data_IF_511126051003
#
_entry.id   IF_511126051003
#
_cell.length_a   1.000
_cell.length_b   1.000
_cell.length_c   1.000
_cell.angle_alpha   90.00
_cell.angle_beta   90.00
_cell.angle_gamma   90.00
#
_symmetry.space_group_name_H-M   'P 1'
#
loop_
_entity.id
_entity.type
_entity.pdbx_description
1 polymer ?
#
# COMPACT_ATOMS: atom_id res chain seq x y z
N UNK A 1 7.69 -48.07 -9.53
CA UNK A 1 9.11 -48.94 -9.05
C UNK A 1 8.71 -49.53 -7.97
N UNK A 2 9.66 -50.39 -7.76
CA UNK A 2 9.90 -51.78 -6.78
C UNK A 2 10.40 -51.22 -5.61
N UNK A 3 9.90 -51.45 -4.51
CA UNK A 3 10.36 -51.66 -2.65
C UNK A 3 10.96 -52.41 -2.69
N UNK A 4 12.58 -52.51 -2.15
CA UNK A 4 13.18 -53.68 -1.20
C UNK A 4 12.81 -54.70 -0.93
N UNK A 5 11.38 -55.14 -2.16
CA UNK A 5 10.89 -56.82 -0.90
C UNK A 5 9.51 -56.68 -2.17
N UNK A 6 9.81 -56.30 -3.43
CA UNK A 6 8.67 -57.08 -4.57
C UNK A 6 7.75 -56.93 -4.58
N UNK A 7 6.89 -55.57 -3.09
CA UNK A 7 6.00 -55.25 -3.46
C UNK A 7 5.50 -54.17 -4.26
N UNK A 8 4.63 -54.23 -4.85
CA UNK A 8 4.19 -53.33 -5.61
C UNK A 8 3.65 -51.92 -5.25
N UNK A 9 4.02 -50.87 -5.15
CA UNK A 9 3.49 -49.48 -4.29
C UNK A 9 3.65 -48.34 -4.95
N UNK A 10 2.60 -47.52 -4.86
CA UNK A 10 2.65 -46.19 -5.57
C UNK A 10 3.00 -44.91 -4.83
N UNK A 11 3.88 -44.30 -5.20
CA UNK A 11 4.16 -43.00 -4.39
C UNK A 11 2.91 -41.81 -4.58
N UNK A 12 3.30 -41.33 -3.51
CA UNK A 12 1.99 -40.16 -3.24
C UNK A 12 1.47 -39.40 -4.20
N UNK A 13 -0.28 -39.20 -3.96
CA UNK A 13 -0.53 -38.59 -5.35
C UNK A 13 -0.85 -39.77 -6.58
N UNK A 14 -0.97 -40.98 -5.96
CA UNK A 14 -0.99 -42.45 -7.06
C UNK A 14 -1.50 -43.36 -6.09
N UNK A 15 -2.71 -44.36 -7.21
CA UNK A 15 -3.21 -45.23 -6.75
C UNK A 15 -2.52 -46.51 -7.77
N UNK A 16 -2.83 -47.56 -6.99
CA UNK A 16 -2.53 -48.99 -7.89
C UNK A 16 -3.85 -49.67 -8.57
N UNK A 17 -3.76 -49.31 -9.87
CA UNK A 17 -5.01 -49.69 -10.65
C UNK A 17 -4.48 -50.33 -11.51
N UNK A 18 -5.19 -52.25 -11.85
CA UNK A 18 -4.28 -53.11 -12.57
C UNK A 18 -2.51 -53.37 -12.72
N UNK A 19 -1.99 -52.90 -11.49
CA UNK A 19 -1.29 -52.85 -11.15
C UNK A 19 0.23 -52.20 -12.03
N UNK A 20 -0.58 -51.05 -12.42
CA UNK A 20 0.03 -49.39 -12.69
C UNK A 20 -0.17 -48.39 -11.48
N UNK A 21 0.63 -47.41 -11.22
CA UNK A 21 0.61 -46.79 -10.34
C UNK A 21 -0.18 -45.51 -11.28
N UNK A 22 -1.41 -44.69 -11.20
CA UNK A 22 -1.97 -43.35 -11.72
C UNK A 22 -2.26 -42.53 -10.96
N UNK A 23 -2.20 -41.70 -11.42
CA UNK A 23 -2.64 -39.67 -10.18
C UNK A 23 -3.57 -40.26 -9.61
N UNK A 24 -4.01 -39.75 -8.66
CA UNK A 24 -5.69 -39.79 -8.07
C UNK A 24 -6.22 -38.68 -9.34
N UNK A 25 -7.41 -39.06 -8.97
CA UNK A 25 -8.33 -38.63 -9.65
C UNK A 25 -8.63 -36.74 -8.99
N UNK A 26 -9.52 -35.80 -9.66
CA UNK A 26 -10.07 -34.39 -8.76
C UNK A 26 -11.03 -34.84 -7.96
N UNK A 27 -10.23 -34.23 -6.85
CA UNK A 27 -11.23 -34.37 -5.67
C UNK A 27 -10.91 -35.55 -4.87
N UNK A 28 -9.82 -36.19 -5.22
CA UNK A 28 -9.05 -37.26 -4.28
C UNK A 28 -7.75 -36.39 -4.03
N UNK A 29 -6.96 -37.20 -2.64
CA UNK A 29 -5.12 -37.06 -2.45
C UNK A 29 -5.28 -38.55 -1.54
N UNK A 30 -3.43 -38.57 -1.58
CA UNK A 30 -2.92 -39.57 -1.31
C UNK A 30 -1.43 -39.27 -0.89
N UNK A 31 -1.16 -38.92 0.79
CA UNK A 31 -0.31 -39.00 1.32
C UNK A 31 0.78 -39.71 1.90
N UNK A 32 0.53 -41.03 1.75
CA UNK A 32 1.35 -41.43 1.64
C UNK A 32 1.58 -42.79 0.83
N UNK A 33 3.20 -43.11 0.71
CA UNK A 33 3.45 -44.22 -0.57
C UNK A 33 2.64 -45.71 0.17
N UNK A 34 2.11 -46.41 -0.69
CA UNK A 34 1.94 -47.99 -0.73
C UNK A 34 0.64 -48.19 -2.37
N UNK A 35 -0.21 -49.13 -1.17
CA UNK A 35 -1.14 -49.61 -2.38
C UNK A 35 -2.92 -49.15 -2.24
N UNK A 36 -2.61 -48.71 -1.08
CA UNK A 36 -4.09 -48.08 -0.78
C UNK A 36 -4.76 -47.03 -2.01
N UNK A 37 -5.93 -47.56 -1.78
CA UNK A 37 -6.51 -46.11 -2.83
C UNK A 37 -6.54 -44.41 -2.51
N UNK A 38 -6.78 -43.41 -3.69
CA UNK A 38 -6.88 -42.24 -3.26
C UNK A 38 -8.18 -41.68 -2.12
N UNK A 39 -7.83 -41.16 -1.29
CA UNK A 39 -8.98 -40.52 -0.01
C UNK A 39 -9.78 -39.25 -1.24
N UNK A 40 -11.56 -39.41 -0.22
CA UNK A 40 -11.72 -38.65 -1.04
C UNK A 40 -12.12 -37.14 -0.39
N UNK A 41 -11.98 -35.74 -0.94
CA UNK A 41 -12.06 -34.80 -0.53
C UNK A 41 -12.99 -34.11 0.52
N UNK A 42 -14.27 -34.51 -0.56
CA UNK A 42 -15.61 -34.15 0.35
C UNK A 42 -15.59 -34.83 1.59
N UNK A 43 -15.49 -36.10 2.02
CA UNK A 43 -15.69 -36.90 2.99
C UNK A 43 -14.22 -36.59 4.56
N UNK A 44 -13.12 -36.22 3.95
CA UNK A 44 -12.21 -36.61 4.73
C UNK A 44 -11.52 -34.86 5.02
N UNK A 45 -11.68 -33.84 4.52
CA UNK A 45 -11.17 -33.13 4.13
C UNK A 45 -12.36 -31.88 4.35
N UNK A 46 -13.01 -31.36 3.45
CA UNK A 46 -13.69 -30.63 2.84
C UNK A 46 -15.17 -31.15 2.21
N UNK A 47 -16.19 -30.84 2.76
CA UNK A 47 -17.60 -31.32 2.61
C UNK A 47 -18.09 -30.31 1.35
N UNK A 48 -18.20 -30.98 0.14
CA UNK A 48 -18.39 -30.64 -0.77
C UNK A 48 -17.63 -30.39 -1.99
N UNK A 49 -16.24 -30.67 -1.88
CA UNK A 49 -14.97 -30.55 -2.37
C UNK A 49 -14.81 -31.99 -3.30
N UNK A 50 -14.94 -31.58 -4.78
CA UNK A 50 -15.28 -32.74 -5.61
C UNK A 50 -14.29 -31.96 -6.64
N UNK A 51 -13.37 -31.32 -6.12
CA UNK A 51 -11.93 -30.51 -7.10
C UNK A 51 -10.12 -30.43 -6.22
N UNK A 52 -9.68 -30.59 -6.73
CA UNK A 52 -8.10 -30.22 -6.10
C UNK A 52 -7.49 -29.18 -6.96
N UNK A 53 -6.77 -28.22 -5.94
CA UNK A 53 -5.94 -27.29 -6.62
C UNK A 53 -5.47 -27.80 -8.27
N UNK A 54 -4.86 -26.65 -9.04
CA UNK A 54 -4.25 -26.69 -10.24
C UNK A 54 -2.78 -26.44 -9.74
N UNK A 55 -1.51 -27.22 -10.46
CA UNK A 55 -0.26 -27.52 -9.89
C UNK A 55 0.84 -28.19 -10.19
N UNK A 56 0.16 -29.50 -10.22
CA UNK A 56 0.99 -31.01 -10.76
C UNK A 56 -0.30 -31.59 -10.85
N UNK A 57 -0.08 -32.69 -11.46
CA UNK A 57 -0.73 -34.49 -10.87
C UNK A 57 0.28 -35.09 -10.04
N UNK A 58 1.02 -34.74 -9.56
CA UNK A 58 1.70 -34.78 -8.18
C UNK A 58 1.49 -33.77 -7.02
N UNK A 59 0.06 -33.05 -7.05
CA UNK A 59 -0.18 -31.85 -6.27
C UNK A 59 -1.32 -32.71 -4.96
N UNK A 60 -1.59 -33.96 -5.54
CA UNK A 60 -2.96 -34.89 -4.74
C UNK A 60 -2.15 -35.62 -3.60
N UNK A 61 -1.00 -35.31 -3.38
CA UNK A 61 -0.03 -36.05 -2.35
C UNK A 61 -0.33 -35.59 -0.76
N UNK A 62 -1.52 -34.87 -1.10
CA UNK A 62 -1.89 -34.10 0.52
C UNK A 62 -2.93 -33.71 0.66
N UNK A 63 -3.81 -33.75 1.74
CA UNK A 63 -5.32 -33.25 2.00
C UNK A 63 -5.26 -31.61 1.47
N UNK A 64 -4.58 -30.43 1.73
CA UNK A 64 -4.39 -29.77 1.05
C UNK A 64 -4.62 -29.37 -0.15
N UNK A 65 -4.89 -30.53 -1.37
CA UNK A 65 -4.59 -30.01 -2.41
C UNK A 65 -6.52 -30.01 -2.42
N UNK A 66 -7.43 -30.43 -1.86
CA UNK A 66 -8.35 -30.45 -1.77
C UNK A 66 -9.22 -28.81 -1.85
N UNK A 67 -10.19 -28.93 -2.94
CA UNK A 67 -10.24 -27.17 -3.10
C UNK A 67 -12.36 -27.31 -3.58
N UNK A 68 -12.55 -25.86 -3.14
CA UNK A 68 -13.74 -25.87 -3.91
C UNK A 68 -13.82 -25.93 -5.40
N UNK A 69 -15.12 -26.26 -6.08
CA UNK A 69 -14.82 -26.08 -6.92
C UNK A 69 -14.89 -24.23 -7.87
N UNK A 70 -15.30 -24.16 -8.49
CA UNK A 70 -15.58 -22.52 -9.88
C UNK A 70 -16.96 -22.09 -8.72
N UNK A 71 -17.27 -20.93 -8.19
CA UNK A 71 -18.40 -20.29 -8.02
C UNK A 71 -18.85 -20.94 -6.29
N UNK A 72 -18.06 -21.55 -5.94
CA UNK A 72 -18.37 -22.18 -4.23
C UNK A 72 -16.72 -21.49 -3.98
N UNK A 73 -16.95 -21.59 -2.22
CA UNK A 73 -15.70 -20.76 -1.57
C UNK A 73 -15.68 -22.11 -0.36
N UNK A 74 -14.41 -21.69 0.08
CA UNK A 74 -14.25 -22.55 2.04
C UNK A 74 -15.01 -21.84 2.39
N UNK A 75 -16.13 -22.47 3.40
CA UNK A 75 -16.49 -21.75 4.52
C UNK A 75 -16.29 -22.73 6.03
N UNK A 76 -15.72 -21.97 6.51
CA UNK A 76 -15.19 -22.48 8.03
C UNK A 76 -16.49 -22.23 8.76
N UNK A 77 -17.40 -23.35 8.99
CA UNK A 77 -18.54 -23.70 10.01
C UNK A 77 -18.18 -24.14 11.36
N UNK A 78 -18.54 -23.41 12.55
CA UNK A 78 -18.33 -23.83 13.80
C UNK A 78 -19.72 -24.44 13.98
N UNK A 79 -19.39 -26.16 13.81
CA UNK A 79 -20.54 -27.08 14.38
C UNK A 79 -20.59 -27.42 16.06
N UNK A 80 -20.99 -27.77 16.68
CA UNK A 80 -20.73 -28.40 17.95
C UNK A 80 -19.86 -29.25 18.54
N UNK A 81 -20.19 -29.84 17.32
CA UNK A 81 -18.72 -31.32 17.40
C UNK A 81 -17.35 -30.81 16.31
N UNK A 82 -17.09 -29.75 15.94
CA UNK A 82 -16.07 -29.30 15.31
C UNK A 82 -15.52 -28.46 14.71
N UNK A 83 -14.79 -27.84 14.35
CA UNK A 83 -14.72 -26.77 13.08
C UNK A 83 -14.75 -27.57 11.95
N UNK A 84 -15.91 -27.30 11.01
CA UNK A 84 -15.88 -28.30 9.75
C UNK A 84 -15.89 -27.67 8.44
N UNK A 85 -15.02 -27.69 7.65
CA UNK A 85 -14.70 -26.09 6.09
C UNK A 85 -16.17 -26.85 5.44
N UNK A 86 -16.87 -26.42 4.68
CA UNK A 86 -18.10 -26.63 3.70
C UNK A 86 -17.50 -25.59 2.54
N UNK A 87 -17.59 -26.27 1.38
CA UNK A 87 -17.76 -25.51 -0.27
C UNK A 87 -19.73 -24.89 0.06
N UNK A 88 -19.71 -23.69 0.64
CA UNK A 88 -20.69 -22.78 0.45
C UNK A 88 -20.38 -22.18 -0.96
N UNK A 89 -21.67 -21.65 -1.70
CA UNK A 89 -21.90 -21.15 -3.23
C UNK A 89 -21.83 -19.81 -2.61
N UNK A 90 -21.27 -18.85 -3.77
CA UNK A 90 -20.75 -17.41 -3.80
C UNK A 90 -22.01 -16.84 -3.71
N UNK A 91 -23.16 -17.68 -4.25
CA UNK A 91 -24.65 -16.92 -3.95
C UNK A 91 -24.95 -16.29 -3.03
N UNK A 92 -24.67 -17.32 -1.54
CA UNK A 92 -24.99 -17.31 -0.37
C UNK A 92 -24.22 -16.18 0.46
N UNK A 93 -23.57 -16.09 -0.25
CA UNK A 93 -22.91 -14.76 0.16
C UNK A 93 -23.76 -12.81 0.29
N UNK A 94 -23.92 -12.47 1.20
CA UNK A 94 -24.85 -11.00 1.15
C UNK A 94 -24.33 -10.48 0.17
N UNK A 95 -25.02 -9.84 -0.69
CA UNK A 95 -24.80 -9.38 -2.19
C UNK A 95 -23.36 -9.95 -2.78
N UNK A 96 -23.73 -10.91 -3.65
CA UNK A 96 -23.05 -12.22 -3.81
C UNK A 96 -22.34 -11.34 -5.31
N UNK A 97 -23.21 -9.92 -5.85
CA UNK A 97 -22.87 -9.39 -7.01
C UNK A 97 -21.64 -8.50 -6.60
N UNK A 98 -21.03 -8.32 -5.37
CA UNK A 98 -19.93 -7.73 -4.61
C UNK A 98 -18.56 -8.39 -4.41
N UNK A 99 -18.60 -9.88 -5.37
CA UNK A 99 -17.71 -10.68 -5.27
C UNK A 99 -17.13 -11.43 -6.64
N UNK A 100 -16.09 -11.31 -6.40
CA UNK A 100 -15.31 -12.11 -7.98
C UNK A 100 -15.13 -13.32 -7.74
N UNK A 101 -16.10 -14.24 -7.99
CA UNK A 101 -16.21 -15.87 -7.60
C UNK A 101 -16.10 -16.42 -9.18
N UNK A 102 -14.56 -16.53 -9.58
CA UNK A 102 -14.15 -17.38 -10.97
C UNK A 102 -13.58 -18.58 -10.49
N UNK A 103 -12.49 -18.53 -9.75
CA UNK A 103 -11.67 -19.44 -8.97
C UNK A 103 -11.83 -20.66 -8.59
N UNK A 104 -11.10 -21.48 -8.52
CA UNK A 104 -11.68 -22.76 -7.72
C UNK A 104 -10.50 -22.78 -6.27
N UNK A 105 -10.73 -23.08 -5.32
CA UNK A 105 -9.71 -22.77 -4.13
C UNK A 105 -10.14 -21.25 -3.23
N UNK A 106 -11.19 -20.81 -3.36
CA UNK A 106 -11.70 -19.75 -2.93
C UNK A 106 -11.91 -19.75 -1.39
N UNK A 107 -11.58 -18.86 -0.63
CA UNK A 107 -11.60 -19.11 0.90
C UNK A 107 -12.04 -17.90 1.15
N UNK A 108 -12.55 -17.44 2.40
CA UNK A 108 -12.51 -15.87 2.91
C UNK A 108 -11.71 -14.96 2.39
N UNK A 109 -10.23 -15.13 2.66
CA UNK A 109 -9.30 -15.14 2.67
C UNK A 109 -8.44 -14.24 1.35
N UNK A 110 -8.72 -15.48 0.50
CA UNK A 110 -8.24 -14.65 -0.72
C UNK A 110 -9.52 -14.63 -1.71
N UNK A 111 -10.91 -14.39 -1.07
CA UNK A 111 -12.12 -13.99 -1.87
C UNK A 111 -11.70 -12.37 -2.39
N UNK A 112 -11.80 -12.06 -3.50
CA UNK A 112 -11.46 -10.69 -4.28
C UNK A 112 -13.05 -9.85 -3.86
N UNK A 113 -12.90 -8.79 -3.35
CA UNK A 113 -14.27 -7.74 -3.39
C UNK A 113 -13.98 -7.35 -5.02
N UNK A 114 -15.36 -6.72 -5.73
CA UNK A 114 -15.66 -5.67 -6.77
C UNK A 114 -15.24 -4.13 -5.86
N UNK A 115 -15.16 -3.07 -6.44
CA UNK A 115 -15.07 -1.91 -6.56
C UNK A 115 -16.07 -1.71 -6.00
N UNK A 116 -16.76 -0.93 -4.78
CA UNK A 116 -17.69 -0.17 -4.21
C UNK A 116 -18.06 -1.17 -3.10
N UNK A 117 -17.50 -2.62 -2.72
CA UNK A 117 -17.85 -3.03 -1.28
C UNK A 117 -16.98 -3.53 -0.69
N UNK A 118 -17.48 -3.72 0.23
CA UNK A 118 -16.41 -3.50 1.50
C UNK A 118 -16.85 -4.77 3.00
N UNK A 119 -16.26 -5.20 3.57
CA UNK A 119 -16.23 -6.49 4.75
C UNK A 119 -15.47 -5.83 6.34
N UNK A 120 -15.56 -6.00 7.19
CA UNK A 120 -15.44 -5.83 8.20
C UNK A 120 -14.12 -6.77 8.31
N UNK A 121 -13.80 -7.79 7.77
CA UNK A 121 -12.59 -8.43 7.64
C UNK A 121 -12.12 -9.00 6.57
N UNK A 122 -11.05 -10.06 6.49
CA UNK A 122 -10.27 -10.57 4.95
C UNK A 122 -11.41 -12.20 5.59
N UNK A 123 -11.73 -12.41 6.69
CA UNK A 123 -12.59 -13.48 7.06
C UNK A 123 -13.91 -13.51 7.16
N UNK A 124 -14.75 -12.09 6.65
CA UNK A 124 -15.89 -11.82 6.92
C UNK A 124 -16.89 -12.52 5.31
N UNK A 125 -17.52 -13.30 5.47
CA UNK A 125 -19.08 -13.43 4.49
C UNK A 125 -19.97 -12.30 4.28
N UNK A 126 -19.87 -11.07 5.69
CA UNK A 126 -21.09 -10.00 5.60
C UNK A 126 -20.51 -9.31 4.45
N UNK A 127 -20.88 -8.60 3.31
CA UNK A 127 -20.20 -8.36 2.13
C UNK A 127 -21.49 -7.02 2.32
N UNK A 128 -20.55 -5.36 1.83
CA UNK A 128 -21.58 -4.40 2.01
C UNK A 128 -21.44 -3.87 1.01
N UNK A 129 -21.95 -2.95 0.75
CA UNK A 129 -21.54 -2.00 -0.53
C UNK A 129 -21.26 -0.48 0.30
N UNK A 130 -20.59 0.37 -0.70
CA UNK A 130 -19.63 1.53 0.07
C UNK A 130 -20.62 2.78 -0.04
N UNK A 131 -21.32 3.41 0.72
CA UNK A 131 -21.44 4.85 -0.01
C UNK A 131 -21.28 5.68 -0.32
N UNK A 132 -19.44 5.61 -0.89
CA UNK A 132 -18.84 6.23 -1.72
C UNK A 132 -17.65 5.12 -2.62
N UNK A 133 -17.98 4.87 -3.50
CA UNK A 133 -17.27 3.88 -4.36
C UNK A 133 -16.17 3.81 -4.06
N UNK A 134 -15.12 5.03 -4.41
CA UNK A 134 -14.02 5.31 -4.25
C UNK A 134 -13.45 5.27 -3.37
N UNK A 135 -14.03 4.94 -1.68
CA UNK A 135 -13.49 4.62 -0.59
C UNK A 135 -12.65 3.22 -0.39
N UNK A 136 -13.78 2.26 -1.25
CA UNK A 136 -13.36 1.09 -0.92
C UNK A 136 -12.99 0.58 -2.84
N UNK A 137 -13.02 1.29 -3.33
CA UNK A 137 -12.45 0.86 -4.69
C UNK A 137 -10.45 0.30 -4.70
N UNK A 138 -10.80 -0.22 -4.71
CA UNK A 138 -9.25 -1.20 -4.75
C UNK A 138 -8.26 -0.88 -6.43
N UNK A 139 -6.71 -0.64 -6.19
CA UNK A 139 -6.07 -0.74 -7.42
C UNK A 139 -6.25 -2.28 -7.69
N UNK A 140 -6.70 -2.17 -8.77
CA UNK A 140 -6.41 -3.84 -9.62
C UNK A 140 -4.80 -4.31 -8.93
N UNK A 141 -5.11 -5.60 -8.75
CA UNK A 141 -4.00 -6.70 -8.42
C UNK A 141 -4.34 -6.16 -7.19
N UNK A 142 -4.57 -5.61 -6.15
CA UNK A 142 -4.75 -5.08 -4.68
C UNK A 142 -4.52 -6.39 -3.89
N UNK A 143 -3.91 -6.89 -2.68
CA UNK A 143 -4.34 -8.20 -2.22
C UNK A 143 -5.66 -8.17 -2.07
N UNK A 144 -6.55 -8.88 -1.30
CA UNK A 144 -7.70 -9.60 -0.55
C UNK A 144 -7.95 -8.46 0.95
N UNK A 145 -6.58 -8.52 1.27
CA UNK A 145 -6.49 -7.54 2.92
C UNK A 145 -6.64 -6.12 3.11
N UNK A 146 -5.97 -5.43 1.49
CA UNK A 146 -6.24 -4.34 1.56
C UNK A 146 -8.35 -3.60 1.20
N UNK A 147 -8.62 -3.20 2.62
CA UNK A 147 -10.13 -3.51 2.14
C UNK A 147 -10.55 -2.14 1.74
N UNK A 148 -9.85 -0.80 2.31
CA UNK A 148 -9.81 0.47 1.62
C UNK A 148 -8.85 1.30 0.56
N UNK A 149 -9.42 1.81 -0.08
CA UNK A 149 -8.72 2.50 -0.81
C UNK A 149 -7.54 3.41 -0.09
N UNK A 150 -6.11 4.19 -0.75
CA UNK A 150 -5.81 4.43 0.00
C UNK A 150 -5.64 5.90 1.11
N UNK A 151 -5.73 6.07 2.01
CA UNK A 151 -5.81 6.96 3.12
C UNK A 151 -7.17 6.88 3.72
N UNK A 152 -7.97 5.81 3.45
CA UNK A 152 -9.47 5.57 3.67
C UNK A 152 -9.35 4.42 4.76
N UNK A 153 -10.20 4.00 5.84
CA UNK A 153 -9.79 3.60 7.30
C UNK A 153 -11.23 3.29 7.83
N UNK A 154 -12.10 2.53 8.92
CA UNK A 154 -12.61 2.20 9.95
C UNK A 154 -13.99 1.66 8.64
N UNK A 155 -15.15 1.61 9.55
CA UNK A 155 -16.46 0.95 8.76
C UNK A 155 -16.37 1.64 7.45
N UNK A 156 -17.12 0.84 6.29
CA UNK A 156 -17.15 1.10 5.01
C UNK A 156 -16.16 2.42 4.52
N UNK A 157 -14.75 2.04 4.77
CA UNK A 157 -14.08 3.14 4.77
C UNK A 157 -14.11 4.52 4.48
N UNK A 158 -14.95 5.01 5.73
CA UNK A 158 -15.69 6.09 5.57
C UNK A 158 -14.59 6.89 6.30
N UNK A 159 -13.50 6.57 7.25
CA UNK A 159 -12.70 7.77 7.71
C UNK A 159 -11.82 7.94 7.25
N UNK A 160 -10.89 9.16 7.20
CA UNK A 160 -9.74 9.39 6.79
C UNK A 160 -8.57 8.67 7.64
N UNK A 161 -7.63 8.12 7.52
CA UNK A 161 -6.33 7.79 8.36
C UNK A 161 -5.52 9.24 8.59
N UNK A 162 -4.59 8.92 9.36
CA UNK A 162 -3.39 10.26 9.45
C UNK A 162 -3.01 10.96 8.53
N UNK A 163 -2.85 12.50 8.23
CA UNK A 163 -2.40 12.94 7.45
C UNK A 163 -3.39 12.67 6.03
N UNK A 164 -4.57 12.44 6.17
CA UNK A 164 -5.52 12.71 4.97
C UNK A 164 -6.58 13.49 5.59
N UNK A 165 -7.98 14.02 4.75
CA UNK A 165 -8.47 14.79 4.91
C UNK A 165 -10.07 14.42 3.94
N UNK A 166 -11.01 14.53 4.33
CA UNK A 166 -12.00 14.20 2.82
C UNK A 166 -12.19 16.02 2.05
N UNK A 167 -12.59 15.50 1.09
CA UNK A 167 -12.56 17.02 0.09
C UNK A 167 -14.14 16.93 0.03
N UNK A 168 -14.53 17.82 -1.03
CA UNK A 168 -16.05 18.18 -1.01
C UNK A 168 -16.89 17.00 -1.85
N UNK A 169 -15.99 16.10 -2.27
CA UNK A 169 -17.05 14.41 -2.67
C UNK A 169 -16.53 13.59 -1.94
N UNK A 170 -15.93 13.59 -0.29
CA UNK A 170 -16.15 13.02 0.45
C UNK A 170 -15.30 11.59 0.41
N UNK A 171 -14.41 12.07 -0.49
CA UNK A 171 -12.99 11.43 -0.48
C UNK A 171 -11.83 11.87 0.48
N UNK A 172 -11.27 10.81 0.85
CA UNK A 172 -9.84 11.35 1.33
C UNK A 172 -8.50 11.38 0.75
N UNK A 173 -7.90 12.74 0.66
CA UNK A 173 -6.81 13.01 0.01
C UNK A 173 -5.70 13.77 1.58
N UNK A 174 -4.48 13.73 1.00
CA UNK A 174 -3.28 13.72 1.66
C UNK A 174 -3.67 15.52 2.15
N UNK A 175 -3.54 15.71 3.00
CA UNK A 175 -3.14 17.23 4.00
C UNK A 175 -1.96 17.79 3.25
N UNK A 176 -1.97 19.19 2.38
CA UNK A 176 -1.10 19.58 2.38
C UNK A 176 0.19 19.41 3.36
N UNK A 177 1.24 19.30 3.22
CA UNK A 177 2.17 19.74 4.15
C UNK A 177 2.45 20.85 3.77
N UNK A 178 2.90 21.56 4.77
CA UNK A 178 3.56 22.67 5.05
C UNK A 178 4.61 22.63 4.21
N UNK A 179 4.78 22.65 3.37
CA UNK A 179 6.16 22.77 2.39
C UNK A 179 6.48 24.58 2.10
N UNK A 180 7.39 24.67 2.58
CA UNK A 180 8.10 25.86 2.49
C UNK A 180 7.89 26.22 1.01
N UNK A 181 6.93 27.77 0.71
CA UNK A 181 6.49 27.91 -0.70
C UNK A 181 7.89 27.95 -1.20
N UNK A 182 8.15 27.47 -2.45
CA UNK A 182 8.52 28.10 -2.94
C UNK A 182 9.29 29.90 -3.30
N UNK A 183 7.60 30.70 -2.90
CA UNK A 183 7.49 31.89 -2.67
C UNK A 183 8.02 32.82 -1.15
N UNK A 184 8.39 31.64 -0.47
CA UNK A 184 9.07 31.58 0.67
C UNK A 184 10.48 32.57 1.09
N UNK A 185 11.35 31.37 0.06
CA UNK A 185 12.49 31.38 -0.74
C UNK A 185 13.27 33.06 -1.19
N UNK A 186 11.69 33.12 -1.82
CA UNK A 186 12.35 34.33 -3.11
C UNK A 186 11.97 35.49 -2.11
N UNK A 187 11.53 35.59 -1.08
CA UNK A 187 10.85 36.60 0.21
C UNK A 187 12.76 36.78 0.64
N UNK A 188 13.27 35.80 1.29
CA UNK A 188 14.41 35.94 2.06
C UNK A 188 15.26 36.43 0.81
N UNK A 189 15.59 35.98 0.03
CA UNK A 189 16.73 36.12 -1.20
C UNK A 189 16.56 37.74 -1.17
N UNK A 190 15.45 38.49 -1.94
CA UNK A 190 15.06 39.69 -1.93
C UNK A 190 15.15 40.51 -0.85
N UNK A 191 14.95 40.68 0.64
CA UNK A 191 15.80 41.15 1.48
C UNK A 191 16.82 40.83 1.86
N UNK A 192 17.95 39.92 1.70
CA UNK A 192 19.20 39.55 1.42
C UNK A 192 20.29 40.79 0.63
N UNK A 193 19.74 41.01 -0.66
CA UNK A 193 19.72 41.07 -1.66
C UNK A 193 19.88 42.65 -1.50
N UNK A 194 18.50 43.19 -0.99
CA UNK A 194 18.09 44.77 -0.76
C UNK A 194 18.80 45.33 0.36
N UNK A 195 19.38 44.38 1.64
CA UNK A 195 20.00 45.24 2.60
C UNK A 195 21.87 45.36 1.97
N UNK A 196 22.18 43.80 1.41
CA UNK A 196 23.47 44.15 0.61
C UNK A 196 23.84 45.15 -0.37
N UNK A 197 22.24 45.32 -1.12
CA UNK A 197 22.73 46.42 -2.26
C UNK A 197 22.66 47.65 -1.43
N UNK A 198 21.93 48.08 -0.12
CA UNK A 198 21.84 48.98 0.79
C UNK A 198 23.34 49.28 1.63
N UNK A 199 23.83 48.29 2.14
CA UNK A 199 25.46 48.27 2.54
C UNK A 199 26.12 49.14 1.79
N UNK A 200 26.53 48.26 0.50
CA UNK A 200 27.11 48.95 -0.54
C UNK A 200 26.74 50.44 -1.38
N UNK A 201 25.37 50.55 -1.16
CA UNK A 201 25.17 52.08 -1.18
C UNK A 201 25.74 52.89 -0.55
N UNK A 202 25.77 52.23 1.19
CA UNK A 202 26.32 53.12 1.95
C UNK A 202 27.89 53.50 1.98
N UNK A 203 28.43 52.10 1.57
CA UNK A 203 29.96 52.41 1.47
C UNK A 203 30.30 53.42 0.31
N UNK A 204 29.91 53.02 -0.99
CA UNK A 204 30.24 54.05 -1.96
C UNK A 204 29.92 55.55 -1.76
N UNK A 205 28.60 55.66 -1.10
CA UNK A 205 28.32 57.40 -1.03
C UNK A 205 29.05 57.64 0.15
N UNK A 206 29.08 56.92 1.00
CA UNK A 206 29.84 57.56 2.63
C UNK A 206 31.57 57.30 2.19
N UNK A 207 32.06 57.21 0.90
CA UNK A 207 33.76 57.16 0.53
C UNK A 207 33.69 59.10 -0.05
N UNK A 208 33.03 59.33 -0.69
CA UNK A 208 33.21 60.57 -1.12
C UNK A 208 32.99 61.93 0.15
N UNK A 209 32.28 61.58 1.12
CA UNK A 209 31.95 62.08 1.95
C UNK A 209 33.53 62.57 3.15
N UNK A 210 34.39 61.49 3.12
CA UNK A 210 35.68 61.40 3.71
C UNK A 210 36.89 61.95 2.56
N UNK A 211 36.62 62.07 1.28
CA UNK A 211 37.70 62.59 0.61
C UNK A 211 37.38 64.50 0.83
N UNK A 212 35.83 64.67 0.31
CA UNK A 212 35.51 66.08 1.01
C UNK A 212 35.71 67.18 2.49
N UNK A 213 35.40 65.97 3.37
CA UNK A 213 35.99 66.31 4.66
C UNK A 213 37.65 66.63 4.80
N UNK A 214 38.68 66.07 3.75
CA UNK A 214 40.45 66.00 4.13
C UNK A 214 40.29 67.16 3.26
N UNK A 215 39.87 67.82 2.34
CA UNK A 215 39.82 68.75 0.88
C UNK A 215 39.24 70.03 2.68
N UNK A 216 38.45 69.79 3.09
CA UNK A 216 37.87 71.46 3.79
C UNK A 216 38.66 71.58 4.61
N UNK A 217 39.25 70.60 5.63
CA UNK A 217 40.08 70.53 6.95
C UNK A 217 41.80 71.49 5.94
N UNK A 218 42.10 71.08 4.96
CA UNK A 218 43.47 71.11 4.08
C UNK A 218 43.01 72.98 3.91
N UNK A 219 41.65 73.28 3.43
CA UNK A 219 41.64 74.67 3.23
C UNK A 219 41.52 75.10 3.71
N UNK A 220 40.26 74.56 5.21
CA UNK A 220 40.38 75.45 6.68
C UNK A 220 41.89 76.27 6.95
N UNK A 221 43.02 75.30 7.12
CA UNK A 221 43.95 75.49 7.67
C UNK A 221 45.35 76.24 6.94
N UNK A 222 44.80 76.07 5.70
CA UNK A 222 45.77 77.08 4.55
C UNK A 222 44.84 79.08 4.41
N UNK A 223 43.88 79.09 4.91
CA UNK A 223 43.03 80.21 5.41
C UNK A 223 43.05 80.28 6.77
N UNK A 224 43.85 80.10 7.52
CA UNK A 224 44.47 80.50 9.08
C UNK A 224 45.47 80.81 8.88
N UNK A 225 46.59 80.43 7.91
CA UNK A 225 47.69 80.38 8.01
C UNK A 225 47.96 81.96 7.45
N UNK A 226 46.72 81.94 6.48
CA UNK A 226 46.81 83.44 5.33
C UNK A 226 46.57 84.54 6.59
N UNK A 227 45.38 84.50 7.50
CA UNK A 227 45.09 85.02 8.57
C UNK A 227 46.40 85.22 9.34
N UNK A 228 46.73 85.16 9.50
CA UNK A 228 48.60 84.83 10.51
C UNK A 228 49.19 85.97 10.17
N UNK A 229 49.33 85.49 8.70
CA UNK A 229 50.47 86.69 8.26
C UNK A 229 50.15 87.82 7.64
N UNK A 230 48.45 88.25 7.12
CA UNK A 230 48.09 89.24 6.61
C UNK A 230 47.85 90.03 8.15
N UNK A 231 47.97 89.95 9.56
CA UNK A 231 48.68 90.39 10.70
C UNK A 231 49.51 91.18 10.87
N UNK A 232 50.34 90.22 10.31
CA UNK A 232 52.14 89.93 10.72
C UNK A 232 52.80 91.85 9.59
N UNK A 233 51.89 92.06 8.69
CA UNK A 233 52.05 92.63 7.27
C UNK A 233 51.31 94.24 8.40
N UNK A 234 50.93 94.06 8.82
CA UNK A 234 50.20 95.40 9.58
C UNK A 234 50.33 96.28 11.04
N UNK A 235 51.72 95.88 11.10
CA UNK A 235 51.96 96.30 12.35
C UNK A 235 54.04 96.64 12.06
#
# INVERSE_FOLDING_TARGET
MKDEGGKCSCDKGKTLISGECRPCEDGRFKDHAGTNSCEICDSKVIHGAFETMPGSESDKSSSKSCACGKGKYQDPRKTDEAPEVVCSDCMDLDLSQGVKCKNKGLTLKNLTLKDGFWRNSVESSKIVECDIVFSCAREPGAPPTKLCADGHTGPICSACTDGYKKNEIEVCRPCASAGVSIGGIYVLFGVFATIVFYLVLRKILGKENLFITKIIQEITKATEDDKHWSKRLKT
#
